data_IF_726689952088
#
_entry.id   IF_726689952088
#
_cell.length_a   1.000
_cell.length_b   1.000
_cell.length_c   1.000
_cell.angle_alpha   90.00
_cell.angle_beta   90.00
_cell.angle_gamma   90.00
#
_symmetry.space_group_name_H-M   'P 1'
#
loop_
_entity.id
_entity.type
_entity.pdbx_description
1 polymer ?
#
# COMPACT_ATOMS: atom_id res chain seq x y z
N UNK A 1 -19.61 -12.82 -17.85
CA UNK A 1 -19.11 -12.83 -16.12
C UNK A 1 -18.63 -11.70 -15.42
N UNK A 2 -19.34 -11.01 -14.74
CA UNK A 2 -18.74 -10.25 -13.26
C UNK A 2 -18.41 -10.42 -12.71
N UNK A 3 -17.09 -10.08 -12.51
CA UNK A 3 -16.18 -10.22 -11.06
C UNK A 3 -16.18 -9.08 -10.41
N UNK A 4 -17.52 -8.84 -10.01
CA UNK A 4 -16.84 -7.80 -8.19
C UNK A 4 -16.42 -8.44 -7.39
N UNK A 5 -15.36 -7.69 -7.33
CA UNK A 5 -14.63 -7.35 -5.98
C UNK A 5 -14.92 -7.21 -4.69
N UNK A 6 -15.52 -7.83 -3.83
CA UNK A 6 -15.93 -7.45 -3.04
C UNK A 6 -14.81 -7.55 -1.72
N UNK A 7 -14.37 -6.06 -1.41
CA UNK A 7 -13.78 -6.23 -0.13
C UNK A 7 -14.39 -6.57 1.19
N UNK A 8 -13.60 -7.84 1.50
CA UNK A 8 -14.50 -8.25 3.00
C UNK A 8 -13.38 -7.82 4.34
N UNK A 9 -14.46 -6.65 5.06
CA UNK A 9 -13.44 -5.79 5.97
C UNK A 9 -13.90 -7.25 7.21
N UNK A 10 -12.97 -7.43 7.42
CA UNK A 10 -13.11 -8.56 8.76
C UNK A 10 -13.03 -7.19 10.20
N UNK A 11 -14.05 -6.83 11.00
CA UNK A 11 -14.17 -6.56 12.21
C UNK A 11 -14.73 -7.53 13.09
N UNK A 12 -13.51 -7.91 13.80
CA UNK A 12 -13.59 -8.40 15.27
C UNK A 12 -14.09 -7.64 16.30
N UNK A 13 -15.63 -7.53 16.63
CA UNK A 13 -16.10 -7.16 17.59
C UNK A 13 -16.30 -7.73 18.89
N UNK A 14 -15.57 -6.84 19.69
CA UNK A 14 -15.82 -7.14 21.35
C UNK A 14 -17.44 -7.36 21.24
N UNK A 15 -17.95 -8.63 22.63
CA UNK A 15 -19.41 -8.60 23.47
C UNK A 15 -19.45 -7.27 23.89
N UNK A 16 -19.95 -6.50 23.99
CA UNK A 16 -20.46 -5.12 24.82
C UNK A 16 -22.14 -5.24 24.60
N UNK A 17 -23.26 -5.41 25.76
CA UNK A 17 -24.34 -5.60 25.57
C UNK A 17 -25.61 -4.36 24.78
N UNK A 18 -26.02 -5.09 24.26
CA UNK A 18 -27.67 -4.50 23.51
C UNK A 18 -27.97 -3.89 24.43
N UNK A 19 -28.12 -2.39 24.01
CA UNK A 19 -28.96 -0.88 24.15
C UNK A 19 -29.72 -0.61 23.10
N UNK A 20 -31.14 -1.06 22.15
CA UNK A 20 -31.02 -0.28 21.25
C UNK A 20 -31.49 1.09 20.86
N UNK A 21 -31.19 1.72 20.25
CA UNK A 21 -31.71 3.01 19.45
C UNK A 21 -31.96 2.99 17.91
N UNK A 22 -33.02 3.38 17.28
CA UNK A 22 -33.34 3.38 16.08
C UNK A 22 -32.38 3.91 14.72
N UNK A 23 -31.98 3.23 13.95
CA UNK A 23 -31.37 3.79 13.02
C UNK A 23 -32.06 4.37 12.14
N UNK A 24 -31.87 5.88 12.24
CA UNK A 24 -32.71 6.65 11.23
C UNK A 24 -31.30 7.10 9.51
N UNK A 25 -32.07 5.99 8.84
CA UNK A 25 -31.63 5.87 7.72
C UNK A 25 -31.76 7.23 6.73
N UNK A 26 -30.23 8.03 7.33
CA UNK A 26 -30.03 9.58 6.55
C UNK A 26 -28.80 9.26 5.12
N UNK A 27 -29.71 9.32 4.20
CA UNK A 27 -29.12 9.06 2.74
C UNK A 27 -28.24 10.27 2.69
N UNK A 28 -27.02 10.58 2.97
CA UNK A 28 -26.43 11.36 2.42
C UNK A 28 -25.75 11.01 0.92
N UNK A 29 -26.50 12.17 0.13
CA UNK A 29 -26.51 12.34 -1.10
C UNK A 29 -25.03 12.69 -1.25
N UNK A 30 -23.59 12.49 -1.28
CA UNK A 30 -22.40 12.84 -1.20
C UNK A 30 -22.32 13.50 -3.09
N UNK A 31 -23.41 15.10 -3.20
CA UNK A 31 -23.25 15.67 -4.32
C UNK A 31 -21.97 16.66 -4.14
N UNK A 32 -20.36 15.65 -3.70
CA UNK A 32 -19.45 16.47 -4.17
C UNK A 32 -19.62 16.73 -5.84
N UNK A 33 -19.43 17.97 -6.39
CA UNK A 33 -19.31 18.66 -7.86
C UNK A 33 -17.46 17.64 -7.99
N UNK A 34 -18.11 17.13 -8.54
CA UNK A 34 -16.03 16.30 -8.55
C UNK A 34 -15.57 16.75 -10.01
N UNK A 35 -14.31 17.37 -9.59
CA UNK A 35 -12.96 18.29 -10.70
C UNK A 35 -13.23 17.33 -11.53
N UNK A 36 -13.65 17.98 -13.24
CA UNK A 36 -13.04 17.43 -14.16
C UNK A 36 -12.09 18.07 -14.82
N UNK A 37 -11.74 17.77 -15.22
CA UNK A 37 -9.92 18.03 -15.98
C UNK A 37 -9.79 16.85 -17.68
N UNK A 38 -9.31 17.96 -18.44
CA UNK A 38 -9.07 17.25 -20.12
C UNK A 38 -8.10 15.65 -19.26
N UNK A 39 -8.48 15.05 -19.93
CA UNK A 39 -7.94 13.79 -20.31
C UNK A 39 -6.42 13.65 -20.30
N UNK A 40 -6.16 14.50 -21.51
CA UNK A 40 -4.55 14.86 -22.34
C UNK A 40 -3.77 15.97 -21.19
N UNK A 41 -4.38 16.27 -20.07
CA UNK A 41 -3.60 16.77 -19.39
C UNK A 41 -3.66 16.07 -18.43
N UNK A 42 -4.67 15.47 -17.68
CA UNK A 42 -4.22 14.61 -16.74
C UNK A 42 -3.86 13.09 -17.21
N UNK A 43 -3.46 12.91 -18.28
CA UNK A 43 -2.01 11.88 -19.18
C UNK A 43 -0.79 11.73 -18.47
N UNK A 44 -0.54 13.20 -18.47
CA UNK A 44 0.56 13.87 -18.55
C UNK A 44 0.85 14.22 -17.24
N UNK A 45 0.16 14.73 -16.08
CA UNK A 45 0.31 15.30 -14.84
C UNK A 45 0.62 13.75 -14.31
N UNK A 46 -0.04 13.15 -14.83
CA UNK A 46 0.09 11.34 -13.89
C UNK A 46 1.18 11.06 -14.41
N UNK A 47 1.82 11.01 -15.46
CA UNK A 47 3.00 10.36 -15.87
C UNK A 47 2.54 9.20 -16.94
N UNK A 48 1.66 9.14 -17.30
CA UNK A 48 1.77 8.34 -18.21
C UNK A 48 1.38 8.74 -20.25
N UNK A 49 1.82 9.90 -20.10
CA UNK A 49 2.09 10.61 -21.29
C UNK A 49 3.49 11.56 -20.88
N UNK A 50 4.62 11.92 -21.68
CA UNK A 50 5.13 12.95 -21.63
C UNK A 50 4.85 13.99 -21.65
N UNK A 51 4.32 14.57 -22.90
CA UNK A 51 3.20 15.54 -22.96
C UNK A 51 2.00 15.47 -24.03
N UNK A 52 1.10 16.41 -24.11
CA UNK A 52 -0.14 16.57 -24.72
C UNK A 52 -0.13 15.85 -26.14
N UNK A 53 0.38 15.58 -26.69
CA UNK A 53 0.87 15.74 -28.27
C UNK A 53 1.05 13.67 -28.59
N UNK A 54 2.19 13.13 -26.68
CA UNK A 54 2.00 11.31 -26.78
C UNK A 54 0.55 11.10 -26.46
N UNK A 55 -0.10 12.08 -25.28
CA UNK A 55 -1.49 11.51 -25.21
C UNK A 55 -2.51 11.53 -25.97
N UNK A 56 -2.44 12.70 -26.24
CA UNK A 56 -3.23 12.63 -27.86
C UNK A 56 -3.16 11.08 -29.24
N UNK A 57 -1.88 10.68 -29.48
CA UNK A 57 -1.04 9.31 -30.30
C UNK A 57 -1.77 8.30 -29.63
N UNK A 58 -1.84 8.31 -28.52
CA UNK A 58 -2.04 6.74 -27.17
C UNK A 58 -3.43 7.15 -27.32
N UNK A 59 -4.61 7.67 -27.56
CA UNK A 59 -6.18 7.58 -27.16
C UNK A 59 -6.15 7.39 -28.75
N UNK A 60 -5.97 8.44 -29.68
CA UNK A 60 -5.82 7.90 -31.52
C UNK A 60 -5.54 6.32 -31.27
N UNK A 61 -4.38 5.70 -30.75
CA UNK A 61 -4.27 3.98 -31.47
C UNK A 61 -4.87 3.21 -30.18
N UNK A 62 -6.20 4.02 -29.56
CA UNK A 62 -7.03 3.10 -28.63
C UNK A 62 -6.02 2.51 -27.45
N UNK A 63 -5.28 2.99 -26.72
CA UNK A 63 -4.21 2.27 -25.61
C UNK A 63 -4.72 3.07 -24.74
N UNK A 64 -5.80 3.94 -24.41
CA UNK A 64 -5.96 4.38 -23.03
C UNK A 64 -7.86 4.25 -22.96
N UNK A 65 -7.74 3.90 -21.28
CA UNK A 65 -9.17 3.67 -21.32
C UNK A 65 -9.02 4.18 -19.55
N UNK A 66 -10.61 4.68 -20.04
CA UNK A 66 -11.56 5.46 -18.36
C UNK A 66 -12.32 4.40 -18.22
N UNK A 67 -11.89 3.47 -16.90
CA UNK A 67 -12.60 2.83 -16.12
C UNK A 67 -13.19 1.69 -17.46
N UNK A 68 -13.98 0.90 -17.97
CA UNK A 68 -13.52 -0.27 -18.66
C UNK A 68 -13.90 -0.09 -20.04
N UNK A 69 -13.77 1.64 -20.40
CA UNK A 69 -14.46 2.25 -21.90
C UNK A 69 -13.00 2.47 -22.54
N UNK A 70 -12.74 2.31 -23.57
CA UNK A 70 -11.83 3.35 -24.34
C UNK A 70 -12.08 4.60 -24.60
N UNK A 71 -11.53 5.77 -24.44
CA UNK A 71 -11.29 7.31 -24.15
C UNK A 71 -11.41 7.54 -25.53
N UNK A 72 -12.66 8.58 -26.02
CA UNK A 72 -13.53 8.59 -27.05
C UNK A 72 -12.47 9.53 -28.04
N UNK A 73 -11.80 10.67 -27.18
CA UNK A 73 -11.01 12.19 -27.30
C UNK A 73 -10.02 12.63 -25.86
N UNK A 74 -8.97 12.71 -26.31
CA UNK A 74 -8.18 13.31 -26.07
C UNK A 74 -8.10 14.30 -24.54
N UNK A 75 -9.39 15.27 -25.41
CA UNK A 75 -9.98 16.60 -24.89
C UNK A 75 -11.23 16.19 -24.08
N UNK A 76 -11.62 15.20 -23.81
CA UNK A 76 -12.64 14.58 -22.76
C UNK A 76 -12.54 15.30 -21.49
N UNK A 77 -13.58 15.31 -20.64
CA UNK A 77 -13.54 15.68 -19.39
C UNK A 77 -14.02 14.71 -18.79
N UNK A 78 -12.79 14.15 -17.77
CA UNK A 78 -12.82 12.79 -16.87
C UNK A 78 -12.99 13.69 -15.59
N UNK A 79 -13.79 12.96 -14.29
CA UNK A 79 -13.37 13.20 -13.14
C UNK A 79 -11.46 13.23 -12.60
N UNK A 80 -11.16 14.25 -11.49
CA UNK A 80 -9.75 14.23 -11.40
C UNK A 80 -8.94 12.46 -11.19
N UNK A 81 -10.23 12.13 -10.33
CA UNK A 81 -9.88 10.21 -10.08
C UNK A 81 -10.34 9.30 -10.82
N UNK A 82 -10.47 9.80 -11.64
CA UNK A 82 -11.25 8.92 -12.95
C UNK A 82 -10.00 7.59 -12.77
N UNK A 83 -10.71 6.67 -12.77
CA UNK A 83 -9.38 5.21 -12.69
C UNK A 83 -8.65 5.31 -14.43
N UNK A 84 -7.67 4.92 -14.78
CA UNK A 84 -6.96 5.74 -16.21
C UNK A 84 -6.28 4.37 -16.93
N UNK A 85 -6.14 3.55 -17.12
CA UNK A 85 -5.29 2.76 -17.86
C UNK A 85 -4.72 2.83 -19.25
N UNK A 86 -3.27 3.00 -19.26
CA UNK A 86 -2.90 2.93 -20.82
C UNK A 86 -2.04 1.68 -20.90
N UNK A 87 -2.42 1.74 -22.44
CA UNK A 87 -1.91 -0.06 -23.07
C UNK A 87 -0.47 -0.01 -23.09
N UNK A 88 0.48 -0.67 -22.71
CA UNK A 88 1.82 -1.06 -22.36
C UNK A 88 2.73 -0.16 -20.93
N UNK A 89 1.71 0.62 -20.67
CA UNK A 89 2.36 1.39 -19.14
C UNK A 89 1.83 0.73 -18.27
N UNK A 90 2.52 0.51 -17.02
CA UNK A 90 1.94 0.29 -15.79
C UNK A 90 1.68 1.52 -15.16
N UNK A 91 0.56 1.32 -14.52
CA UNK A 91 0.32 2.65 -13.12
C UNK A 91 1.09 2.92 -11.91
N UNK A 92 1.74 1.40 -11.37
CA UNK A 92 3.02 1.34 -10.97
C UNK A 92 4.21 0.71 -11.37
N UNK A 93 5.73 1.04 -11.01
CA UNK A 93 6.56 0.39 -11.27
C UNK A 93 6.63 -1.28 -10.72
N UNK A 94 5.79 -1.51 -10.23
CA UNK A 94 5.65 -3.17 -10.28
C UNK A 94 4.14 -3.25 -9.01
N UNK A 95 4.39 -4.73 -9.24
CA UNK A 95 2.51 -5.16 -8.69
C UNK A 95 2.68 -4.92 -7.26
N UNK A 96 3.29 -4.59 -6.33
CA UNK A 96 3.68 -4.07 -5.20
C UNK A 96 3.07 -3.26 -5.13
N UNK A 97 2.92 -1.43 -5.74
CA UNK A 97 2.30 -0.65 -5.99
C UNK A 97 0.20 -0.79 -5.84
N UNK A 98 0.17 -1.95 -6.65
CA UNK A 98 -1.60 -2.50 -6.36
C UNK A 98 -1.84 -2.73 -4.61
N UNK A 99 -1.05 -3.45 -4.38
CA UNK A 99 -1.02 -4.30 -2.97
C UNK A 99 -1.24 -3.29 -1.81
N UNK A 100 -0.31 -1.83 -1.34
CA UNK A 100 -0.36 -0.69 -1.05
C UNK A 100 -1.56 0.22 -1.39
N UNK A 101 -2.04 0.29 -2.75
CA UNK A 101 -3.10 1.34 -2.70
C UNK A 101 -4.21 0.77 -2.34
N UNK A 102 -4.62 -0.34 -2.34
CA UNK A 102 -5.52 -1.20 -1.62
C UNK A 102 -5.53 -1.17 -0.46
N UNK A 103 -4.79 -0.99 0.32
CA UNK A 103 -4.79 -1.12 1.95
C UNK A 103 -5.17 0.23 2.33
N UNK A 104 -4.69 1.48 1.53
CA UNK A 104 -4.66 2.96 1.95
C UNK A 104 -6.10 3.17 1.92
N UNK A 105 -6.88 2.80 0.58
CA UNK A 105 -8.30 2.75 0.02
C UNK A 105 -8.76 2.29 1.34
N UNK A 106 -8.79 0.66 1.95
CA UNK A 106 -9.67 0.05 2.44
C UNK A 106 -9.28 0.58 4.05
N UNK A 107 -7.77 1.40 4.27
CA UNK A 107 -7.88 1.46 5.65
C UNK A 107 -8.36 2.92 5.71
N UNK A 108 -8.72 3.93 4.16
CA UNK A 108 -9.24 5.39 4.30
C UNK A 108 -7.79 6.67 4.92
N UNK A 109 -6.64 5.32 4.18
CA UNK A 109 -5.33 6.09 5.09
C UNK A 109 -4.98 7.29 4.58
N UNK A 110 -4.70 8.22 4.82
CA UNK A 110 -4.19 9.18 3.88
C UNK A 110 -2.62 9.37 4.16
N UNK A 111 -1.96 9.82 3.18
CA UNK A 111 -0.51 10.04 3.16
C UNK A 111 0.09 11.62 2.72
N UNK A 112 -0.67 12.28 2.01
CA UNK A 112 -0.46 13.20 1.96
C UNK A 112 0.37 14.36 2.47
N UNK A 113 1.87 14.96 2.03
CA UNK A 113 2.54 15.52 2.71
C UNK A 113 3.50 14.64 3.82
N UNK A 114 3.08 13.49 3.74
CA UNK A 114 4.12 12.62 5.15
C UNK A 114 5.17 12.21 5.01
N UNK A 115 6.08 12.20 5.66
CA UNK A 115 7.10 11.55 5.36
C UNK A 115 7.47 9.97 5.55
N UNK A 116 7.73 8.92 4.64
CA UNK A 116 7.60 8.04 4.73
C UNK A 116 8.76 6.91 4.78
N UNK A 117 8.91 5.87 5.22
CA UNK A 117 10.25 4.76 5.23
C UNK A 117 9.60 3.60 4.61
N UNK A 118 9.90 3.25 3.25
CA UNK A 118 9.20 1.82 2.69
C UNK A 118 10.58 1.23 2.72
N UNK A 119 10.37 -0.14 3.47
CA UNK A 119 11.52 -1.14 3.62
C UNK A 119 11.06 -2.42 2.89
N UNK A 120 11.93 -2.94 2.34
CA UNK A 120 12.21 -3.78 1.45
C UNK A 120 11.90 -3.02 0.08
N UNK A 121 11.90 -1.78 -0.46
CA UNK A 121 11.63 -0.86 -1.81
C UNK A 121 11.37 -1.66 -3.18
N UNK A 122 12.89 -2.48 -2.87
CA UNK A 122 13.19 -3.40 -4.41
C UNK A 122 12.91 -2.51 -5.90
N UNK A 123 11.79 -2.71 -6.53
CA UNK A 123 11.30 -1.60 -7.83
C UNK A 123 10.81 -0.24 -7.27
N UNK A 124 10.70 -0.40 -6.37
CA UNK A 124 9.79 0.62 -5.59
C UNK A 124 8.14 0.64 -5.67
N UNK A 125 7.61 -0.55 -5.80
CA UNK A 125 6.45 -0.03 -6.08
C UNK A 125 5.23 0.19 -5.11
N UNK A 126 6.10 0.10 -3.50
CA UNK A 126 5.14 0.97 -2.38
C UNK A 126 5.40 2.15 -2.34
N UNK A 127 7.02 2.81 -2.94
CA UNK A 127 7.61 4.10 -2.84
C UNK A 127 6.50 4.93 -4.13
N UNK A 128 6.19 4.08 -5.35
CA UNK A 128 5.49 4.50 -6.33
C UNK A 128 4.11 4.93 -5.77
N UNK A 129 3.47 3.93 -5.01
CA UNK A 129 2.06 4.39 -4.50
C UNK A 129 2.08 5.02 -3.53
N UNK A 130 2.75 5.53 -2.74
CA UNK A 130 3.49 6.55 -1.38
C UNK A 130 3.37 8.20 -2.15
N UNK A 131 4.26 8.07 -3.34
CA UNK A 131 4.25 9.27 -4.00
C UNK A 131 3.47 9.89 -4.99
N UNK A 132 2.77 8.95 -5.21
CA UNK A 132 1.23 8.99 -6.27
C UNK A 132 0.21 9.79 -5.51
N UNK A 133 -0.14 9.32 -4.43
CA UNK A 133 -1.03 9.57 -3.07
C UNK A 133 -0.73 10.56 -1.83
N UNK A 134 0.58 11.24 -2.71
CA UNK A 134 1.31 12.92 -2.32
C UNK A 134 2.51 12.63 -1.02
N UNK A 135 2.56 11.50 -0.51
CA UNK A 135 3.89 11.78 0.19
C UNK A 135 4.78 12.75 -0.19
N UNK A 136 5.58 13.65 0.64
CA UNK A 136 6.38 14.53 0.56
C UNK A 136 7.90 14.11 0.50
N UNK A 137 7.72 13.08 1.18
CA UNK A 137 9.77 12.14 0.98
C UNK A 137 9.27 10.61 1.71
N UNK A 138 10.10 10.16 0.63
CA UNK A 138 9.99 8.46 0.97
C UNK A 138 11.29 8.17 1.08
N UNK A 139 11.89 7.59 2.27
CA UNK A 139 13.30 6.80 2.50
C UNK A 139 12.97 5.38 2.24
N UNK A 140 13.74 4.92 0.87
CA UNK A 140 13.76 3.22 0.55
C UNK A 140 15.16 2.70 1.42
N UNK A 141 14.70 1.93 1.94
CA UNK A 141 15.56 0.63 2.27
C UNK A 141 15.43 -0.56 1.76
N UNK A 142 16.70 -0.95 0.94
CA UNK A 142 16.63 -2.20 0.92
C UNK A 142 18.00 -3.02 0.74
N UNK A 143 18.11 -4.19 1.18
CA UNK A 143 19.47 -4.97 1.38
C UNK A 143 19.86 -5.27 -0.10
N UNK A 144 19.14 -5.10 -1.42
CA UNK A 144 20.04 -5.25 -2.52
C UNK A 144 20.22 -3.97 -3.30
N UNK A 145 21.00 -3.59 -4.49
CA UNK A 145 21.58 -2.84 -5.20
C UNK A 145 20.81 -2.77 -6.36
N UNK A 146 20.39 -1.89 -6.63
CA UNK A 146 20.19 -1.52 -8.27
C UNK A 146 18.83 -1.74 -8.80
N UNK A 147 18.21 -2.07 -7.57
CA UNK A 147 16.32 -2.68 -8.48
C UNK A 147 15.45 -1.53 -8.28
N UNK A 148 15.86 -0.26 -7.43
CA UNK A 148 14.84 1.12 -7.65
C UNK A 148 14.23 1.43 -8.71
N UNK A 149 13.67 1.33 -9.49
CA UNK A 149 13.23 2.20 -10.74
C UNK A 149 13.84 3.62 -11.35
N UNK A 150 14.40 3.66 -12.22
CA UNK A 150 15.16 4.92 -12.40
C UNK A 150 14.38 6.27 -12.24
N UNK A 151 13.30 6.27 -12.77
CA UNK A 151 11.68 7.18 -12.50
C UNK A 151 11.95 7.53 -10.82
N UNK A 152 12.22 6.45 -10.49
CA UNK A 152 11.99 7.00 -8.55
C UNK A 152 12.89 7.22 -8.31
N UNK A 153 14.58 6.94 -8.49
CA UNK A 153 15.78 7.32 -8.59
C UNK A 153 15.66 8.91 -8.89
N UNK A 154 14.98 9.83 -9.52
CA UNK A 154 15.35 10.96 -10.08
C UNK A 154 14.02 11.26 -9.22
N UNK A 155 13.29 11.03 -8.70
CA UNK A 155 11.93 11.95 -7.95
C UNK A 155 12.91 12.49 -6.48
N UNK A 156 13.40 13.33 -6.80
CA UNK A 156 13.50 14.84 -5.73
C UNK A 156 13.35 14.06 -3.96
N UNK A 157 11.74 14.02 -3.94
CA UNK A 157 11.07 13.59 -3.03
C UNK A 157 11.90 11.64 -2.39
N UNK A 158 12.51 11.27 -3.52
CA UNK A 158 12.99 9.94 -2.75
C UNK A 158 14.37 9.75 -2.08
N UNK A 159 14.68 9.58 -1.19
CA UNK A 159 15.98 9.16 -0.86
C UNK A 159 16.39 7.60 -0.57
N UNK A 160 17.38 6.91 -1.01
CA UNK A 160 17.51 5.48 -2.20
C UNK A 160 18.56 4.78 -0.78
N UNK A 161 18.36 3.91 0.20
CA UNK A 161 19.38 3.64 0.98
C UNK A 161 19.90 1.51 0.22
N UNK A 162 20.47 1.15 -0.33
CA UNK A 162 20.70 0.08 -0.44
C UNK A 162 21.79 -0.03 -0.52
N UNK A 163 22.01 -1.58 -0.23
CA UNK A 163 22.68 -2.51 0.42
C UNK A 163 22.89 -2.40 2.43
N UNK A 164 21.41 -1.46 2.99
CA UNK A 164 21.20 -1.69 4.27
C UNK A 164 20.14 -2.28 4.42
N UNK A 165 21.21 -3.14 5.65
CA UNK A 165 20.04 -4.06 6.22
C UNK A 165 19.12 -2.95 7.53
N UNK A 166 17.65 -2.91 7.36
CA UNK A 166 17.05 -1.95 8.58
C UNK A 166 17.26 -2.54 10.00
N UNK A 167 17.47 -3.97 10.26
CA UNK A 167 17.65 -4.36 11.67
C UNK A 167 18.79 -3.29 11.90
N UNK A 168 19.99 -2.83 11.43
CA UNK A 168 21.09 -2.82 11.52
C UNK A 168 21.48 -1.66 11.36
N UNK A 169 20.30 -0.82 10.53
CA UNK A 169 20.33 0.82 10.32
C UNK A 169 20.63 1.73 11.99
N UNK A 170 21.04 2.81 11.52
CA UNK A 170 20.79 4.21 12.29
C UNK A 170 19.64 4.40 12.30
N UNK A 171 18.58 4.93 13.16
CA UNK A 171 17.49 5.76 12.73
C UNK A 171 17.59 7.41 12.23
N UNK A 172 18.68 8.11 12.95
CA UNK A 172 18.89 8.97 12.46
C UNK A 172 19.38 9.36 11.27
N UNK A 173 20.16 8.20 10.65
CA UNK A 173 20.68 8.09 9.39
C UNK A 173 20.31 8.18 8.17
N UNK A 174 18.82 7.05 8.31
CA UNK A 174 17.71 7.12 7.61
C UNK A 174 16.60 8.65 7.54
N UNK A 175 16.84 9.32 8.66
CA UNK A 175 16.18 10.31 9.12
C UNK A 175 14.58 10.23 9.67
N UNK A 176 14.60 9.22 10.66
CA UNK A 176 13.90 8.82 11.62
C UNK A 176 13.07 10.33 12.59
N UNK A 177 12.15 10.22 12.93
CA UNK A 177 10.80 9.29 13.10
C UNK A 177 10.54 10.04 11.84
N UNK A 178 9.54 8.74 11.39
CA UNK A 178 8.23 9.03 10.03
C UNK A 178 7.11 9.10 10.14
N UNK A 179 6.26 9.07 9.40
CA UNK A 179 4.72 9.86 9.90
C UNK A 179 4.18 8.64 9.64
N UNK A 180 4.57 7.86 8.28
CA UNK A 180 4.04 6.26 7.82
C UNK A 180 5.23 5.73 7.62
N UNK A 181 4.98 4.37 8.24
CA UNK A 181 6.38 3.15 7.91
C UNK A 181 5.24 2.15 7.10
N UNK A 182 5.85 1.38 6.02
CA UNK A 182 5.63 0.35 5.01
C UNK A 182 6.35 -0.43 4.65
N UNK A 183 6.01 -1.84 5.03
CA UNK A 183 6.96 -2.77 4.79
C UNK A 183 6.76 -3.77 3.85
N UNK A 184 7.42 -4.28 2.72
CA UNK A 184 7.13 -5.35 1.49
C UNK A 184 8.41 -6.63 1.96
N UNK A 185 8.52 -7.34 2.85
CA UNK A 185 9.95 -8.18 2.67
C UNK A 185 9.56 -9.16 2.02
N UNK A 186 10.45 -9.98 1.95
CA UNK A 186 11.04 -11.17 2.00
C UNK A 186 11.59 -12.06 2.16
N UNK A 187 11.62 -13.65 2.17
CA UNK A 187 12.51 -14.47 3.09
C UNK A 187 12.79 -14.21 4.47
N UNK A 188 12.14 -13.12 5.42
CA UNK A 188 11.64 -13.11 6.30
C UNK A 188 10.39 -12.75 7.09
N UNK A 189 10.12 -12.96 8.63
CA UNK A 189 8.74 -12.87 8.66
C UNK A 189 8.37 -11.63 9.84
N UNK A 190 7.18 -10.43 8.75
CA UNK A 190 7.39 -9.66 9.55
C UNK A 190 7.03 -9.21 11.03
N UNK A 191 6.60 -10.48 11.80
CA UNK A 191 6.33 -10.46 13.39
C UNK A 191 7.86 -10.21 13.93
N UNK A 192 9.43 -10.68 13.31
CA UNK A 192 10.18 -10.67 13.91
C UNK A 192 11.00 -9.09 13.62
N UNK A 193 10.31 -8.30 13.02
CA UNK A 193 11.15 -6.99 12.67
C UNK A 193 9.73 -6.16 13.06
N UNK A 194 9.00 -6.41 14.03
CA UNK A 194 8.15 -5.72 14.87
C UNK A 194 9.17 -4.61 15.55
N UNK A 195 9.86 -4.99 16.76
CA UNK A 195 10.56 -4.14 17.05
C UNK A 195 11.71 -2.95 16.42
N UNK A 196 11.46 -3.49 15.25
CA UNK A 196 12.26 -2.80 14.00
C UNK A 196 11.98 -1.61 14.18
N UNK A 197 10.58 -1.59 13.53
CA UNK A 197 9.77 -1.11 12.95
C UNK A 197 9.76 0.47 14.02
N UNK A 198 9.32 -0.09 15.68
CA UNK A 198 9.22 1.09 16.39
C UNK A 198 10.90 1.87 16.56
N UNK A 199 11.92 1.44 16.16
CA UNK A 199 12.53 2.46 15.94
C UNK A 199 13.06 3.86 15.06
N UNK A 200 11.95 3.04 14.20
CA UNK A 200 11.78 4.39 13.13
C UNK A 200 10.59 5.26 13.62
N UNK A 201 10.02 4.70 14.45
CA UNK A 201 8.24 5.78 14.48
C UNK A 201 8.52 6.48 15.72
N UNK A 202 7.60 7.16 15.98
CA UNK A 202 6.90 8.22 16.72
C UNK A 202 6.09 7.76 17.40
N UNK A 203 5.08 8.57 18.44
CA UNK A 203 3.81 8.29 18.83
C UNK A 203 2.86 8.93 17.69
N UNK A 204 1.90 8.08 17.27
CA UNK A 204 1.18 8.53 16.06
C UNK A 204 1.38 7.87 14.34
N UNK A 205 2.71 7.36 14.30
CA UNK A 205 3.17 6.71 13.36
C UNK A 205 2.13 5.59 12.76
N UNK A 206 1.87 5.48 12.01
CA UNK A 206 1.08 4.60 10.75
C UNK A 206 1.89 3.35 10.50
N UNK A 207 1.86 2.02 11.23
CA UNK A 207 2.64 0.95 10.00
C UNK A 207 1.75 0.42 9.21
N UNK A 208 2.06 0.52 7.70
CA UNK A 208 1.41 -0.86 7.10
C UNK A 208 2.35 -1.79 6.33
N UNK A 209 2.38 -3.35 6.47
CA UNK A 209 3.50 -4.16 6.58
C UNK A 209 2.35 -5.41 5.57
N UNK A 210 3.27 -5.58 4.78
CA UNK A 210 2.51 -6.82 3.43
C UNK A 210 3.00 -8.07 4.47
N UNK A 211 1.82 -8.74 5.21
CA UNK A 211 1.94 -10.25 5.93
C UNK A 211 1.90 -11.04 4.63
N UNK A 212 3.07 -11.81 4.54
CA UNK A 212 3.46 -13.27 3.86
C UNK A 212 2.92 -14.56 4.59
N UNK A 213 2.05 -14.75 4.59
CA UNK A 213 1.90 -16.09 5.00
C UNK A 213 3.11 -17.36 5.00
N UNK A 214 3.67 -17.28 3.97
CA UNK A 214 4.60 -18.43 3.28
C UNK A 214 6.49 -17.71 4.58
N UNK A 215 6.11 -16.91 4.56
CA UNK A 215 7.24 -16.10 5.40
C UNK A 215 7.30 -16.13 6.89
N UNK A 216 5.95 -16.17 7.59
CA UNK A 216 5.35 -16.19 9.05
C UNK A 216 4.88 -17.75 9.13
N UNK A 217 4.95 -18.66 8.45
CA UNK A 217 4.42 -20.24 8.51
C UNK A 217 5.66 -20.71 8.65
N UNK A 218 5.45 -22.12 9.87
CA UNK A 218 6.56 -22.90 9.36
C UNK A 218 6.77 -23.59 7.83
N UNK A 219 8.00 -24.24 8.03
CA UNK A 219 8.34 -25.11 6.20
C UNK A 219 7.30 -26.22 5.81
N UNK A 220 6.82 -27.17 6.82
CA UNK A 220 5.61 -28.18 6.50
C UNK A 220 4.35 -27.51 6.31
N UNK A 221 4.46 -26.60 6.96
CA UNK A 221 2.72 -25.88 6.70
C UNK A 221 2.48 -24.81 4.93
N UNK A 222 3.59 -25.36 3.92
CA UNK A 222 4.04 -24.84 2.89
C UNK A 222 3.37 -26.23 2.14
N UNK A 223 2.88 -25.66 1.29
CA UNK A 223 2.75 -26.80 -0.10
C UNK A 223 3.64 -26.03 -1.40
N UNK A 224 4.77 -26.19 -1.89
CA UNK A 224 5.60 -25.97 -2.99
C UNK A 224 5.76 -24.15 -2.81
N UNK A 225 5.78 -24.13 -1.64
CA UNK A 225 6.07 -22.23 -1.02
C UNK A 225 4.58 -21.72 -1.00
N UNK A 226 3.40 -22.22 -1.00
CA UNK A 226 2.37 -21.96 -1.00
C UNK A 226 1.14 -22.50 0.35
N UNK A 227 0.62 -21.15 1.31
CA UNK A 227 0.43 -21.57 2.26
C UNK A 227 -1.47 -22.07 1.69
N UNK A 228 -1.99 -23.10 1.35
CA UNK A 228 -3.08 -23.44 0.99
C UNK A 228 -4.13 -23.33 2.53
N UNK A 229 -3.96 -23.60 3.39
CA UNK A 229 -4.70 -24.05 4.64
C UNK A 229 -5.21 -22.48 5.06
N UNK A 230 -6.65 -22.11 5.38
CA UNK A 230 -7.03 -20.40 5.95
C UNK A 230 -6.53 -20.70 7.22
N UNK A 231 -6.73 -21.35 7.67
CA UNK A 231 -6.37 -21.40 9.76
C UNK A 231 -5.09 -20.92 9.70
N UNK A 232 -3.78 -21.73 8.73
CA UNK A 232 -2.58 -21.44 8.85
C UNK A 232 -2.48 -19.73 8.32
N UNK A 233 -2.70 -19.25 7.65
CA UNK A 233 -3.23 -17.96 7.20
C UNK A 233 -3.71 -16.71 8.03
N UNK A 234 -4.89 -17.40 8.54
CA UNK A 234 -5.20 -16.70 10.48
C UNK A 234 -4.37 -16.30 10.89
N UNK A 235 -3.45 -17.27 11.69
CA UNK A 235 -2.62 -17.65 12.42
C UNK A 235 -1.69 -16.46 11.95
N UNK A 236 -0.97 -16.84 11.15
CA UNK A 236 0.56 -16.06 10.90
C UNK A 236 0.00 -14.18 10.94
N UNK A 237 -1.47 -14.06 10.47
CA UNK A 237 -1.89 -12.83 10.58
C UNK A 237 -2.25 -12.14 12.56
N UNK A 238 -2.81 -13.46 12.98
CA UNK A 238 -2.40 -12.77 14.12
C UNK A 238 -1.18 -13.11 15.37
N UNK A 239 0.07 -13.68 14.66
CA UNK A 239 1.15 -13.59 15.09
C UNK A 239 1.02 -12.52 15.02
N UNK A 240 1.66 -11.56 13.55
CA UNK A 240 2.06 -10.62 13.36
C UNK A 240 1.55 -9.47 13.88
N UNK A 241 0.25 -9.66 14.03
CA UNK A 241 -0.42 -8.90 14.93
C UNK A 241 0.03 -8.32 16.34
N UNK A 242 0.25 -9.48 17.23
CA UNK A 242 0.86 -10.04 18.30
C UNK A 242 2.15 -9.15 18.48
N UNK A 243 2.94 -9.47 17.28
CA UNK A 243 4.23 -9.08 17.57
C UNK A 243 4.04 -7.88 17.78
N UNK A 244 3.31 -7.11 16.48
CA UNK A 244 3.53 -5.38 16.44
C UNK A 244 2.51 -5.12 17.72
N UNK A 245 2.09 -5.45 18.62
CA UNK A 245 1.32 -5.01 19.90
C UNK A 245 2.58 -4.94 20.68
N UNK A 246 3.38 -6.49 20.95
CA UNK A 246 4.29 -6.20 22.21
C UNK A 246 5.63 -5.02 21.71
N UNK A 247 5.34 -4.58 20.26
CA UNK A 247 6.79 -3.56 19.77
C UNK A 247 5.63 -1.98 20.29
N UNK A 248 4.67 -2.13 20.77
CA UNK A 248 4.27 -1.19 20.99
C UNK A 248 3.05 -0.24 19.62
N UNK A 249 3.01 -0.78 18.71
CA UNK A 249 1.76 -0.95 18.34
C UNK A 249 0.26 -1.45 18.74
N UNK A 250 -0.77 -0.11 18.23
CA UNK A 250 -2.09 -0.85 18.21
C UNK A 250 -2.60 -1.09 16.76
N UNK A 251 -2.10 -2.70 16.56
CA UNK A 251 -3.19 -2.82 14.95
C UNK A 251 -4.52 -2.97 15.23
N UNK A 252 -5.24 -2.09 13.95
CA UNK A 252 -6.15 -1.45 14.06
C UNK A 252 -6.85 -1.82 12.67
N UNK A 253 -6.36 -2.28 11.65
CA UNK A 253 -7.28 -3.68 10.88
C UNK A 253 -6.27 -4.50 9.83
N UNK A 254 -7.44 -5.19 9.47
CA UNK A 254 -6.44 -6.13 8.66
C UNK A 254 -6.99 -6.43 7.34
N UNK A 255 -6.71 -6.37 6.07
CA UNK A 255 -7.17 -6.34 4.60
C UNK A 255 -6.27 -7.92 3.85
N UNK A 256 -7.44 -8.39 2.80
CA UNK A 256 -6.57 -9.35 1.83
C UNK A 256 -6.25 -8.35 0.98
N UNK A 257 -4.75 -8.74 0.29
CA UNK A 257 -4.22 -7.99 -0.70
C UNK A 257 -5.09 -7.85 -1.78
N UNK A 258 -5.44 -6.58 -2.77
CA UNK A 258 -6.13 -7.23 -3.97
C UNK A 258 -6.05 -7.93 -5.04
N UNK A 259 -4.41 -8.72 -4.78
CA UNK A 259 -4.05 -9.24 -5.66
C UNK A 259 -2.93 -10.38 -4.92
N UNK A 260 -2.63 -11.55 -5.59
CA UNK A 260 -2.20 -12.57 -5.22
C UNK A 260 0.07 -12.04 -5.09
N UNK A 261 0.45 -13.04 -4.36
CA UNK A 261 1.74 -13.16 -4.46
C UNK A 261 2.05 -14.11 -6.07
N UNK A 262 3.67 -13.54 -6.26
CA UNK A 262 3.76 -14.24 -7.64
C UNK A 262 3.43 -15.71 -7.95
N UNK A 263 3.41 -16.45 -6.82
CA UNK A 263 3.09 -17.87 -7.00
C UNK A 263 1.41 -18.10 -6.34
N UNK A 264 0.32 -17.29 -6.15
CA UNK A 264 -0.48 -17.36 -6.26
C UNK A 264 -0.94 -17.46 -4.17
N UNK A 265 0.31 -17.31 -3.70
CA UNK A 265 -0.14 -17.27 -2.11
C UNK A 265 -0.91 -15.88 -2.28
N UNK A 266 -2.07 -16.20 -1.18
CA UNK A 266 -3.03 -15.21 -0.20
C UNK A 266 -1.89 -14.14 0.72
N UNK A 267 -1.64 -12.88 0.31
CA UNK A 267 -1.33 -12.22 1.52
C UNK A 267 -2.38 -11.01 2.10
N UNK A 268 -1.86 -10.60 3.31
CA UNK A 268 -2.78 -9.58 4.12
C UNK A 268 -1.60 -8.22 4.26
N UNK A 269 -2.57 -7.19 4.31
CA UNK A 269 -1.91 -5.92 4.98
C UNK A 269 -2.20 -5.68 6.38
N UNK A 270 -1.55 -5.56 7.32
CA UNK A 270 -1.88 -4.97 8.10
C UNK A 270 -1.76 -3.39 8.70
N UNK A 271 -3.02 -2.67 9.47
CA UNK A 271 -2.72 -1.25 9.59
C UNK A 271 -2.71 -1.46 11.38
N UNK A 272 -1.23 -0.79 12.08
CA UNK A 272 -1.04 -0.47 13.22
C UNK A 272 -0.73 0.78 13.25
N UNK A 273 -1.33 1.71 14.69
CA UNK A 273 -0.66 2.76 15.29
C UNK A 273 0.57 2.66 16.11
N UNK A 274 1.57 3.34 16.29
CA UNK A 274 2.25 3.25 16.98
C UNK A 274 2.08 4.02 18.10
N UNK A 275 2.50 3.61 19.83
CA UNK A 275 1.39 4.38 20.77
C UNK A 275 2.24 4.50 21.66
N UNK A 276 3.81 4.43 21.28
CA UNK A 276 5.05 4.47 21.84
C UNK A 276 5.71 3.79 22.90
N UNK A 277 6.43 3.44 24.07
CA UNK A 277 6.80 2.36 24.45
C UNK A 277 6.30 1.61 25.17
N UNK A 278 6.08 0.12 24.86
CA UNK A 278 4.66 -0.38 25.26
C UNK A 278 4.63 -0.60 27.08
N UNK A 279 3.45 0.08 27.06
CA UNK A 279 3.43 -0.47 28.55
C UNK A 279 3.45 -2.04 29.23
N UNK A 280 5.00 -2.10 29.53
CA UNK A 280 4.79 -3.42 30.11
C UNK A 280 3.78 -3.84 31.54
N UNK A 281 2.86 -4.20 31.19
CA UNK A 281 1.66 -4.72 32.48
C UNK A 281 2.16 -6.22 32.68
#
# INVERSE_FOLDING_TARGET
>A
MRVACGFRLAIFGSKGRNTGFPLRAGSVAYNASMKKQRLDTLLVERGYCADADAALRAVLAREVKVGDAYAASAAMRVPVDAEIAVKGRKRFVSRGGWKLQGALEAFGQEVRGARCLDVGSSTGGFTDCLLQAGAAHVACVDVNYGQLAWKLRQDARVEAFERTNIRLADPGTLGAPFDVVVADLSFIGLARLAPVFARFSREGTVFIGLVKPQFESRHDETERGVVRDAAVRQRTVDEVRAALSDAGFEPTGVVESPITGPEGNVEYLVRAVYGGEGVVG
#
